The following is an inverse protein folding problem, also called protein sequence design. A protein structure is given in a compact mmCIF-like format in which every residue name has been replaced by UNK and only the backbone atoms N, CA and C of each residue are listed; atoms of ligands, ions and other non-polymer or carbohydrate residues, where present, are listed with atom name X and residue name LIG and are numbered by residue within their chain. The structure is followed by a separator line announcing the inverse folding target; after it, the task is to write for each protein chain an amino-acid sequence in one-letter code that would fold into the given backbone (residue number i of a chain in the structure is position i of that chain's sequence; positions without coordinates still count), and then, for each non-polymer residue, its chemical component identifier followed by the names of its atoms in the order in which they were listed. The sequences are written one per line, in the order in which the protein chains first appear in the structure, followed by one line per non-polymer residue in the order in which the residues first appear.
data_IF_864158256220
#
_entry.id   IF_864158256220
#
_cell.length_a   1.000
_cell.length_b   1.000
_cell.length_c   1.000
_cell.angle_alpha   90.00
_cell.angle_beta   90.00
_cell.angle_gamma   90.00
#
_symmetry.space_group_name_H-M   'P 1'
#
loop_
_entity.id
_entity.type
_entity.pdbx_description
1 polymer ?
#
# COMPACT_ATOMS: atom_id res chain seq x y z
N UNK A 1 -4.15 -8.34 -35.94
CA UNK A 1 -3.18 -8.11 -35.27
C UNK A 1 -2.41 -8.40 -34.90
N UNK A 2 -0.85 -8.76 -34.89
CA UNK A 2 -0.03 -9.53 -33.25
C UNK A 2 -0.23 -9.12 -32.46
N UNK A 3 -0.68 -9.77 -31.76
CA UNK A 3 -0.69 -9.47 -30.40
C UNK A 3 1.02 -9.64 -29.19
N UNK A 4 1.80 -9.64 -30.40
CA UNK A 4 3.27 -9.35 -29.73
C UNK A 4 3.67 -8.66 -29.19
N UNK A 5 3.27 -7.26 -29.61
CA UNK A 5 4.13 -5.85 -28.87
C UNK A 5 2.76 -5.99 -27.13
N UNK A 6 2.09 -6.62 -27.04
CA UNK A 6 1.56 -7.37 -25.85
C UNK A 6 2.60 -7.65 -24.56
N UNK A 7 2.85 -8.82 -25.39
CA UNK A 7 4.70 -9.82 -24.99
C UNK A 7 5.51 -9.10 -24.65
N UNK A 8 5.51 -8.04 -25.73
CA UNK A 8 7.38 -7.44 -25.25
C UNK A 8 6.87 -6.32 -24.14
N UNK A 9 5.88 -5.97 -23.91
CA UNK A 9 5.77 -4.60 -22.63
C UNK A 9 6.78 -4.75 -21.95
N UNK A 10 7.76 -3.55 -21.50
CA UNK A 10 8.54 -3.55 -20.11
C UNK A 10 7.87 -3.07 -19.01
N UNK A 11 6.18 -2.36 -19.34
CA UNK A 11 5.65 -1.47 -18.00
C UNK A 11 4.87 -1.37 -18.63
N UNK A 12 3.64 -1.26 -18.25
CA UNK A 12 2.51 -0.55 -18.18
C UNK A 12 2.07 0.99 -17.38
N UNK A 13 2.97 1.35 -16.74
CA UNK A 13 2.86 2.68 -16.09
C UNK A 13 3.32 3.60 -17.09
N UNK A 14 2.61 5.00 -17.88
CA UNK A 14 3.12 5.83 -18.63
C UNK A 14 4.49 6.47 -18.12
N UNK A 15 5.40 7.32 -19.06
CA UNK A 15 6.49 7.43 -18.86
C UNK A 15 7.29 8.25 -17.68
N UNK A 16 5.62 9.03 -17.29
CA UNK A 16 5.58 10.43 -16.37
C UNK A 16 5.37 9.91 -15.24
N UNK A 17 4.36 8.70 -14.78
CA UNK A 17 4.51 7.40 -13.21
C UNK A 17 5.56 6.99 -13.13
N UNK A 18 6.23 6.49 -14.35
CA UNK A 18 7.81 5.61 -14.18
C UNK A 18 8.64 6.65 -13.55
N UNK A 19 8.81 7.56 -13.56
CA UNK A 19 9.77 9.04 -13.53
C UNK A 19 9.06 9.23 -12.01
N UNK A 20 7.79 9.57 -11.78
CA UNK A 20 8.00 9.91 -10.28
C UNK A 20 8.11 8.70 -9.35
N UNK A 21 7.92 7.61 -9.87
CA UNK A 21 8.17 6.28 -9.10
C UNK A 21 9.41 6.05 -8.90
N UNK A 22 10.72 6.72 -10.05
CA UNK A 22 11.96 6.26 -9.82
C UNK A 22 12.51 7.08 -9.33
N UNK A 23 12.06 8.90 -9.30
CA UNK A 23 12.59 10.23 -8.56
C UNK A 23 12.00 9.68 -7.13
N UNK A 24 11.07 8.94 -6.61
CA UNK A 24 10.78 8.97 -5.50
C UNK A 24 11.29 7.93 -4.71
N UNK A 25 12.27 7.18 -5.04
CA UNK A 25 13.02 6.38 -4.66
C UNK A 25 14.73 6.92 -4.67
N UNK A 26 15.00 8.23 -5.59
CA UNK A 26 16.23 8.94 -5.78
C UNK A 26 16.87 8.99 -4.20
N UNK A 27 17.37 8.35 -3.56
CA UNK A 27 17.93 8.91 -2.37
C UNK A 27 19.32 9.55 -2.94
N UNK A 28 19.72 11.07 -2.49
CA UNK A 28 19.96 12.02 -3.50
C UNK A 28 21.79 11.04 -3.36
N UNK A 29 22.38 10.73 -4.21
CA UNK A 29 23.78 10.10 -4.47
C UNK A 29 24.94 10.39 -3.62
N UNK A 30 24.76 11.51 -2.81
CA UNK A 30 25.78 12.21 -2.15
C UNK A 30 26.24 12.48 -0.70
N UNK A 31 25.53 12.06 -0.04
CA UNK A 31 25.26 12.29 1.41
C UNK A 31 25.32 10.56 2.45
N UNK A 32 26.21 10.53 3.11
CA UNK A 32 26.29 9.65 3.88
C UNK A 32 25.18 10.13 5.04
N UNK A 33 24.64 9.29 5.81
CA UNK A 33 23.30 9.70 6.93
C UNK A 33 23.77 9.97 7.70
N UNK A 34 24.45 11.35 8.44
CA UNK A 34 25.32 11.73 9.42
C UNK A 34 24.86 13.68 9.96
N UNK A 35 23.91 13.68 9.46
CA UNK A 35 23.07 14.92 10.14
C UNK A 35 21.63 14.93 10.67
N UNK A 36 21.43 15.55 11.92
CA UNK A 36 20.18 14.85 11.96
C UNK A 36 18.84 15.62 11.30
N UNK A 37 19.38 16.73 10.48
CA UNK A 37 18.26 17.54 9.08
C UNK A 37 18.22 15.90 8.39
N UNK A 38 18.48 14.93 8.74
CA UNK A 38 17.98 13.43 7.41
C UNK A 38 17.57 13.00 8.36
N UNK A 39 17.13 12.83 9.53
CA UNK A 39 16.39 11.69 10.39
C UNK A 39 14.85 12.11 9.77
N UNK A 40 14.40 10.99 8.92
CA UNK A 40 12.81 11.52 9.19
C UNK A 40 11.68 10.57 9.83
N UNK A 41 12.50 8.96 10.43
CA UNK A 41 11.86 8.43 11.28
C UNK A 41 13.10 8.18 12.45
N UNK A 42 12.32 8.38 13.98
CA UNK A 42 12.78 8.33 14.85
C UNK A 42 13.64 6.68 15.38
N UNK A 43 14.61 6.39 16.50
CA UNK A 43 14.83 5.12 16.61
C UNK A 43 13.81 3.95 16.82
N UNK A 44 12.49 4.59 17.94
CA UNK A 44 11.18 4.39 18.20
C UNK A 44 10.65 4.13 17.04
N UNK A 45 11.05 4.24 15.45
CA UNK A 45 10.44 3.86 14.34
C UNK A 45 9.05 5.13 14.49
N UNK A 46 9.09 5.71 14.57
CA UNK A 46 8.12 6.78 14.76
C UNK A 46 8.63 8.18 13.64
N UNK A 47 7.33 9.03 13.02
CA UNK A 47 7.44 9.43 12.02
C UNK A 47 7.72 11.20 12.35
N UNK A 48 8.72 12.07 12.06
CA UNK A 48 9.14 13.27 12.26
C UNK A 48 7.79 13.84 11.98
N UNK A 49 7.15 14.00 12.42
CA UNK A 49 5.69 14.88 11.70
C UNK A 49 6.08 16.55 11.98
N UNK A 50 6.70 16.97 12.84
CA UNK A 50 7.42 18.54 12.55
C UNK A 50 7.82 18.85 11.36
N UNK A 51 8.92 17.57 11.17
CA UNK A 51 9.41 17.61 9.70
C UNK A 51 8.47 17.64 8.35
N UNK A 52 7.98 17.23 8.52
CA UNK A 52 6.58 16.58 7.50
C UNK A 52 6.04 18.07 7.34
N UNK A 53 5.16 18.38 8.76
CA UNK A 53 4.62 19.76 8.78
C UNK A 53 5.07 20.71 7.58
N UNK A 54 6.84 21.22 8.38
CA UNK A 54 7.37 22.48 7.71
C UNK A 54 7.20 21.93 6.22
N UNK A 55 7.45 20.95 5.78
CA UNK A 55 7.47 19.93 4.29
C UNK A 55 6.20 20.61 3.84
N UNK A 56 5.41 20.14 4.26
CA UNK A 56 3.85 20.29 3.56
C UNK A 56 3.41 21.36 4.67
N UNK A 57 3.46 22.43 4.62
CA UNK A 57 2.85 23.79 4.90
C UNK A 57 2.91 24.87 4.07
N UNK A 58 3.90 24.92 3.12
CA UNK A 58 4.09 25.75 2.03
C UNK A 58 3.86 25.27 0.80
N UNK A 59 2.19 24.33 1.00
CA UNK A 59 1.40 23.36 0.22
C UNK A 59 0.33 23.77 0.16
N UNK A 60 -0.85 24.33 -0.88
CA UNK A 60 -1.97 24.64 -0.64
C UNK A 60 -2.40 23.42 -1.40
N UNK A 61 -3.44 22.66 -0.87
CA UNK A 61 -3.98 21.06 -1.55
C UNK A 61 -4.84 21.66 -2.80
N UNK A 62 -6.07 22.49 -1.99
CA UNK A 62 -7.01 22.66 -2.85
C UNK A 62 -6.87 23.16 -4.43
N UNK A 63 -5.98 23.68 -4.42
CA UNK A 63 -5.41 23.51 -6.58
C UNK A 63 -4.44 23.15 -6.65
N UNK A 64 -3.73 22.06 -6.00
CA UNK A 64 -2.06 21.57 -6.28
C UNK A 64 -2.01 20.80 -8.08
N UNK A 65 -1.09 21.63 -8.63
CA UNK A 65 -0.97 21.45 -9.82
C UNK A 65 -0.17 19.83 -9.77
N UNK A 66 -0.39 19.54 -10.87
CA UNK A 66 0.05 18.18 -11.44
C UNK A 66 1.89 18.21 -10.85
N UNK A 67 2.71 19.53 -11.14
CA UNK A 67 4.13 19.83 -10.34
C UNK A 67 4.45 19.55 -9.37
N UNK A 68 3.56 20.24 -8.60
CA UNK A 68 3.35 20.53 -6.80
C UNK A 68 3.24 18.35 -6.50
N UNK A 69 2.65 17.82 -7.11
CA UNK A 69 2.68 16.46 -6.38
C UNK A 69 4.17 15.55 -6.75
N UNK A 70 4.22 16.02 -7.93
CA UNK A 70 5.83 15.53 -8.40
C UNK A 70 6.63 16.29 -7.30
N UNK A 71 7.09 17.09 -7.02
CA UNK A 71 7.99 18.32 -6.16
C UNK A 71 7.83 17.65 -4.75
N UNK A 72 6.97 17.24 -3.88
CA UNK A 72 6.29 16.93 -2.90
C UNK A 72 6.63 15.07 -2.84
N UNK A 73 6.62 14.53 -3.88
CA UNK A 73 6.69 13.15 -3.86
C UNK A 73 8.60 12.82 -3.56
N UNK A 74 8.99 13.85 -4.81
CA UNK A 74 10.26 13.83 -4.60
C UNK A 74 11.04 14.22 -3.39
N UNK A 75 10.22 15.32 -2.87
CA UNK A 75 11.16 15.54 -1.13
C UNK A 75 10.93 14.53 -0.14
N UNK A 76 9.88 13.75 -0.48
CA UNK A 76 9.01 12.73 0.39
C UNK A 76 10.56 11.28 0.05
N UNK A 77 10.92 10.83 -0.85
CA UNK A 77 12.01 9.84 -0.90
C UNK A 77 13.16 9.71 -0.27
N UNK A 78 13.72 10.58 0.60
CA UNK A 78 14.33 10.46 1.91
C UNK A 78 13.51 9.59 2.54
N UNK A 79 11.99 9.49 3.11
CA UNK A 79 11.17 9.20 3.77
C UNK A 79 11.67 7.58 3.85
N UNK A 80 10.78 7.42 2.26
CA UNK A 80 10.77 6.13 1.85
C UNK A 80 11.42 5.09 2.34
N UNK A 81 13.04 5.91 1.55
CA UNK A 81 14.26 5.01 2.16
C UNK A 81 14.36 4.58 3.67
N UNK A 82 14.18 5.85 4.63
CA UNK A 82 14.52 5.56 6.08
C UNK A 82 13.75 4.84 6.52
N UNK A 83 12.32 4.42 6.07
CA UNK A 83 11.14 3.70 6.80
C UNK A 83 11.66 2.38 6.41
N UNK A 84 12.17 1.93 5.03
CA UNK A 84 12.81 0.80 4.61
C UNK A 84 14.20 0.52 4.99
N UNK A 85 14.73 1.01 5.06
CA UNK A 85 16.59 0.81 5.56
C UNK A 85 16.26 0.51 7.48
N UNK A 86 14.80 0.87 8.21
CA UNK A 86 14.91 0.89 9.77
C UNK A 86 14.00 -0.76 9.63
N UNK A 87 13.12 -0.69 8.73
CA UNK A 87 12.05 -2.18 9.19
C UNK A 87 13.20 -2.93 8.97
N UNK A 88 14.12 -3.14 7.75
CA UNK A 88 14.81 -4.40 7.46
C UNK A 88 15.83 -4.47 8.53
N UNK A 89 16.25 -3.85 9.61
CA UNK A 89 17.01 -3.41 10.21
C UNK A 89 16.96 -3.99 11.89
N UNK A 90 15.43 -4.33 11.73
CA UNK A 90 14.76 -4.42 13.26
C UNK A 90 14.87 -5.92 13.06
N UNK A 91 14.99 -6.36 15.08
CA UNK A 91 14.86 -7.63 15.40
C UNK A 91 13.48 -7.85 15.61
N UNK A 92 13.33 -9.24 15.72
CA UNK A 92 12.06 -9.64 15.90
C UNK A 92 11.45 -9.16 17.13
N UNK A 93 12.02 -9.08 18.07
CA UNK A 93 11.80 -8.49 19.15
C UNK A 93 10.98 -7.08 19.36
N UNK A 94 12.41 -6.28 18.98
CA UNK A 94 12.07 -4.96 18.10
C UNK A 94 11.13 -4.60 17.60
N UNK A 95 10.80 -5.37 16.52
CA UNK A 95 9.29 -5.71 15.43
C UNK A 95 8.43 -5.45 16.66
N UNK A 96 8.06 -6.82 17.14
CA UNK A 96 6.93 -6.72 18.41
C UNK A 96 6.93 -5.53 19.47
N UNK A 97 7.94 -5.00 19.75
CA UNK A 97 8.33 -4.11 21.14
C UNK A 97 7.62 -2.70 19.99
N UNK A 98 8.11 -2.65 19.24
CA UNK A 98 7.99 -0.70 18.66
C UNK A 98 7.08 -0.61 17.63
N UNK A 99 6.76 -1.87 16.85
CA UNK A 99 5.48 -1.77 15.76
C UNK A 99 4.23 -2.67 15.86
N UNK A 100 3.98 -3.71 16.61
CA UNK A 100 3.30 -4.46 16.66
C UNK A 100 2.49 -4.39 17.43
N UNK A 101 2.29 -3.68 18.63
CA UNK A 101 1.66 -2.88 19.60
C UNK A 101 0.60 -2.03 19.14
N UNK A 102 1.01 -1.16 18.34
CA UNK A 102 0.44 0.03 17.40
C UNK A 102 -0.08 -0.30 16.01
N UNK A 103 -0.65 -1.72 15.85
CA UNK A 103 -1.41 -2.33 15.00
C UNK A 103 -2.52 -2.80 15.21
N UNK A 104 -2.82 -2.84 16.63
CA UNK A 104 -4.11 -3.34 16.91
C UNK A 104 -5.31 -2.97 16.17
N UNK A 105 -5.34 -1.64 16.27
CA UNK A 105 -6.41 -0.74 15.61
C UNK A 105 -7.13 -0.58 14.26
N UNK A 106 -6.21 -1.79 13.74
CA UNK A 106 -6.09 -2.20 12.04
C UNK A 106 -7.04 -3.08 12.10
N UNK A 107 -7.09 -4.18 13.08
CA UNK A 107 -7.91 -5.56 12.92
C UNK A 107 -7.17 -6.69 12.16
N UNK A 108 -6.24 -6.19 11.71
CA UNK A 108 -5.05 -7.03 10.12
C UNK A 108 -3.83 -7.24 10.64
N UNK A 109 -3.35 -6.88 11.94
CA UNK A 109 -2.12 -7.20 12.27
C UNK A 109 -1.08 -8.11 11.82
N UNK A 110 -1.68 -9.92 11.50
CA UNK A 110 -1.45 -10.90 11.16
C UNK A 110 -1.27 -10.81 9.80
N UNK A 111 -1.92 -9.95 8.75
CA UNK A 111 -2.27 -9.64 7.38
C UNK A 111 -0.71 -8.68 7.50
N UNK A 112 -0.48 -7.93 8.32
CA UNK A 112 0.84 -6.49 8.26
C UNK A 112 1.88 -7.23 8.85
N UNK A 113 2.13 -8.40 9.57
CA UNK A 113 2.78 -9.58 9.48
C UNK A 113 3.41 -10.21 8.82
N UNK A 114 2.58 -10.77 8.06
CA UNK A 114 2.69 -11.52 6.47
C UNK A 114 3.33 -10.48 5.86
N UNK A 115 2.94 -9.39 5.14
CA UNK A 115 3.32 -7.96 4.51
C UNK A 115 5.13 -7.99 4.88
N UNK A 116 5.13 -8.29 6.18
CA UNK A 116 6.56 -7.28 6.50
C UNK A 116 7.73 -9.01 6.31
N UNK A 117 7.28 -9.92 5.85
CA UNK A 117 8.16 -11.32 5.03
C UNK A 117 8.40 -11.01 3.94
N UNK A 118 7.54 -11.07 3.47
CA UNK A 118 6.85 -10.18 2.14
C UNK A 118 8.29 -9.42 1.18
N UNK A 119 8.14 -8.45 2.19
CA UNK A 119 9.33 -7.26 1.91
C UNK A 119 10.56 -7.19 2.33
N UNK A 120 10.99 -8.60 3.00
CA UNK A 120 12.55 -9.17 3.72
C UNK A 120 13.41 -9.42 2.39
N UNK A 121 14.53 -9.71 3.03
CA UNK A 121 15.42 -9.83 1.74
C UNK A 121 15.47 -11.52 1.63
N UNK A 122 15.48 -11.36 0.33
CA UNK A 122 15.44 -13.04 -0.61
C UNK A 122 13.87 -13.08 -0.89
N UNK A 123 13.28 -12.28 -0.72
CA UNK A 123 11.57 -12.31 -1.38
C UNK A 123 11.81 -11.83 -3.00
N UNK A 124 10.64 -12.43 -3.16
CA UNK A 124 10.58 -12.08 -4.89
C UNK A 124 10.06 -10.84 -4.94
N UNK A 125 10.51 -10.03 -6.15
CA UNK A 125 9.04 -8.91 -6.84
C UNK A 125 7.68 -9.17 -6.50
N UNK A 126 7.76 -10.19 -7.20
CA UNK A 126 6.34 -10.19 -6.37
C UNK A 126 5.35 -10.36 -5.78
N UNK A 127 6.22 -10.80 -4.73
CA UNK A 127 5.58 -10.96 -3.18
C UNK A 127 5.84 -9.25 -2.44
N UNK A 128 6.89 -8.37 -3.13
CA UNK A 128 6.39 -7.01 -3.03
C UNK A 128 4.70 -6.38 -3.67
N UNK A 129 4.72 -6.95 -4.65
CA UNK A 129 3.02 -6.49 -5.21
C UNK A 129 2.01 -7.18 -4.20
N UNK A 130 2.27 -8.36 -3.88
CA UNK A 130 1.30 -8.52 -2.88
C UNK A 130 1.15 -7.97 -1.73
N UNK A 131 2.41 -7.90 -0.99
CA UNK A 131 2.38 -6.95 -0.08
C UNK A 131 1.99 -5.26 -0.09
N UNK A 132 2.15 -4.56 -1.40
CA UNK A 132 1.32 -3.38 -1.33
C UNK A 132 -0.08 -3.61 -1.72
N UNK A 133 -0.46 -4.59 -2.34
CA UNK A 133 -2.44 -4.65 -2.57
C UNK A 133 -2.24 -4.55 -0.95
N UNK A 134 -2.06 -5.69 -0.22
CA UNK A 134 -2.24 -5.87 1.10
C UNK A 134 -2.44 -4.56 2.39
N UNK A 135 -1.39 -4.36 2.13
CA UNK A 135 -1.15 -3.03 3.26
C UNK A 135 -1.81 -1.43 2.63
N UNK A 136 -2.12 -1.45 1.38
CA UNK A 136 -3.33 -0.80 0.81
C UNK A 136 -4.45 -0.58 0.78
N UNK A 137 -5.19 -2.36 0.63
CA UNK A 137 -6.30 -2.26 1.55
C UNK A 137 -6.55 -2.11 3.31
N UNK A 138 -5.66 -2.80 3.29
CA UNK A 138 -5.73 -2.58 5.38
C UNK A 138 -5.84 -1.42 5.75
N UNK A 139 -5.46 -0.29 5.07
CA UNK A 139 -5.06 1.41 5.31
C UNK A 139 -6.37 1.79 4.82
N UNK A 140 -7.09 1.43 3.72
CA UNK A 140 -8.06 1.97 3.57
C UNK A 140 -9.48 1.72 4.25
N UNK A 141 -9.67 0.10 4.53
CA UNK A 141 -10.58 -0.58 5.75
C UNK A 141 -10.19 -0.29 6.90
N UNK A 142 -8.99 0.08 7.61
CA UNK A 142 -8.69 0.89 8.99
C UNK A 142 -9.03 2.27 8.98
N UNK A 143 -8.55 3.10 7.95
CA UNK A 143 -9.10 4.22 7.90
C UNK A 143 -10.84 4.56 7.83
N UNK A 144 -11.50 3.67 7.20
CA UNK A 144 -13.01 3.69 7.13
C UNK A 144 -13.47 3.41 8.22
N UNK A 145 -12.78 2.40 9.35
CA UNK A 145 -13.27 2.03 10.81
C UNK A 145 -12.81 3.06 11.40
N UNK A 146 -11.95 4.10 11.43
CA UNK A 146 -11.83 5.14 12.35
C UNK A 146 -13.21 5.94 11.90
N UNK A 147 -13.36 6.60 10.28
CA UNK A 147 -14.24 7.35 10.30
C UNK A 147 -15.87 6.67 10.94
N UNK A 148 -16.18 5.73 11.17
CA UNK A 148 -17.21 5.12 11.71
C UNK A 148 -17.38 5.57 13.02
N UNK A 149 -16.30 5.78 13.78
CA UNK A 149 -16.40 6.60 14.74
C UNK A 149 -16.77 7.74 15.30
N UNK A 150 -16.80 8.41 14.35
CA UNK A 150 -17.63 9.89 13.94
C UNK A 150 -18.87 9.59 13.04
N UNK A 151 -19.24 9.21 12.16
CA UNK A 151 -20.40 8.87 11.08
C UNK A 151 -20.98 7.85 11.00
N UNK A 152 -22.18 7.65 10.73
CA UNK A 152 -22.48 6.24 10.70
C UNK A 152 -22.44 5.64 9.20
N UNK A 153 -21.89 6.48 8.08
CA UNK A 153 -21.38 5.72 6.41
C UNK A 153 -20.49 6.52 6.25
N UNK A 154 -19.45 5.52 5.62
CA UNK A 154 -18.07 5.48 5.24
C UNK A 154 -18.47 6.29 3.80
N UNK A 155 -17.56 7.06 3.34
CA UNK A 155 -17.34 7.21 2.16
C UNK A 155 -16.67 6.06 1.25
N UNK A 156 -17.02 5.60 -0.22
CA UNK A 156 -16.66 4.31 -0.78
C UNK A 156 -15.63 4.66 -1.54
N UNK A 157 -15.37 5.62 -2.28
CA UNK A 157 -13.97 5.77 -2.50
C UNK A 157 -12.89 6.31 -1.24
N UNK A 158 -12.03 6.01 -1.43
CA UNK A 158 -10.45 6.01 -0.59
C UNK A 158 -10.33 7.69 -0.53
N UNK A 159 -9.89 7.86 -1.92
CA UNK A 159 -9.88 9.77 -2.25
C UNK A 159 -11.00 10.21 -1.43
N UNK A 160 -12.32 10.32 -1.55
CA UNK A 160 -13.30 10.97 -0.56
C UNK A 160 -13.27 10.29 0.89
N UNK A 161 -12.78 9.51 1.35
CA UNK A 161 -12.57 8.95 2.56
C UNK A 161 -11.54 9.75 3.14
N UNK A 162 -10.29 10.58 2.64
CA UNK A 162 -9.19 10.61 3.13
C UNK A 162 -9.31 12.72 2.83
N UNK A 163 -10.65 12.90 2.34
CA UNK A 163 -10.98 14.59 2.44
C UNK A 163 -11.99 15.04 3.82
N UNK A 164 -12.59 13.75 4.41
CA UNK A 164 -13.68 14.07 5.38
C UNK A 164 -12.83 14.92 6.38
N UNK A 165 -13.60 15.62 7.07
CA UNK A 165 -13.25 16.29 7.90
C UNK A 165 -12.98 15.43 9.57
N UNK A 166 -13.92 14.14 9.74
CA UNK A 166 -13.76 13.07 10.58
C UNK A 166 -12.65 12.70 10.83
N UNK A 167 -11.85 12.35 9.32
CA UNK A 167 -10.67 11.50 9.72
C UNK A 167 -9.71 12.48 9.95
N UNK A 168 -9.51 14.16 9.65
CA UNK A 168 -8.67 14.89 9.80
C UNK A 168 -9.19 15.43 11.52
N UNK A 169 -10.00 14.96 12.22
CA UNK A 169 -10.10 15.56 13.34
C UNK A 169 -9.36 14.38 14.44
N UNK A 170 -9.25 12.90 13.43
CA UNK A 170 -9.16 11.90 14.53
C UNK A 170 -7.24 11.80 13.93
N UNK A 171 -6.52 12.03 13.25
CA UNK A 171 -5.21 11.90 13.00
C UNK A 171 -4.43 13.07 12.54
N UNK A 172 -5.48 14.12 12.39
CA UNK A 172 -4.50 15.35 12.17
C UNK A 172 -4.34 15.63 10.95
N UNK A 173 -4.53 16.75 10.40
CA UNK A 173 -4.33 17.11 8.76
C UNK A 173 -2.80 16.63 8.08
N UNK A 174 -1.89 16.68 9.11
CA UNK A 174 -0.14 16.14 8.28
C UNK A 174 -0.42 14.45 7.64
N UNK A 175 -1.15 13.59 8.69
CA UNK A 175 -0.89 12.35 8.81
C UNK A 175 -2.16 11.94 7.46
N UNK A 176 -3.44 12.87 7.68
CA UNK A 176 -4.46 12.75 5.87
C UNK A 176 -3.86 13.09 4.77
N UNK A 177 -2.72 14.12 4.71
CA UNK A 177 -2.66 14.91 3.61
C UNK A 177 -1.03 14.09 2.95
N UNK A 178 -0.35 13.14 3.68
CA UNK A 178 0.92 12.04 3.52
C UNK A 178 0.07 10.82 3.32
N UNK A 179 -1.32 10.54 3.55
CA UNK A 179 -1.96 9.48 3.00
C UNK A 179 -2.71 9.52 1.65
N UNK A 180 -3.01 11.11 1.36
CA UNK A 180 -3.14 11.66 -0.05
C UNK A 180 -3.04 11.23 -0.88
N UNK A 181 -1.23 11.92 -0.71
CA UNK A 181 -0.23 11.94 -1.32
C UNK A 181 0.12 10.82 -2.50
N UNK A 182 0.21 9.45 -1.13
CA UNK A 182 0.26 8.15 -1.56
C UNK A 182 -0.25 7.14 -2.07
N UNK A 183 -1.80 7.29 -2.14
CA UNK A 183 -2.81 6.82 -2.33
C UNK A 183 -4.08 7.13 -2.71
N UNK A 184 -4.36 8.41 -2.42
CA UNK A 184 -5.65 9.21 -2.64
C UNK A 184 -6.09 9.98 -4.25
N UNK A 185 -4.42 10.81 -4.50
CA UNK A 185 -4.78 11.57 -5.60
C UNK A 185 -4.30 10.46 -6.92
N UNK A 186 -5.58 10.94 -8.15
CA UNK A 186 -4.70 10.61 -9.19
C UNK A 186 -3.36 11.65 -9.80
N UNK A 187 -2.93 12.45 -9.03
CA UNK A 187 -2.03 13.60 -9.58
C UNK A 187 -0.66 13.33 -8.50
N UNK A 188 -0.97 12.96 -7.44
CA UNK A 188 -0.16 11.65 -6.45
C UNK A 188 0.51 10.34 -6.98
N UNK A 189 1.22 9.97 -6.03
CA UNK A 189 1.66 8.12 -6.65
C UNK A 189 0.55 7.32 -6.99
N UNK A 190 -0.57 7.54 -6.20
CA UNK A 190 -1.92 7.04 -6.35
C UNK A 190 -1.87 5.02 -6.26
N UNK A 191 -1.05 4.80 -5.05
CA UNK A 191 -0.07 3.66 -5.15
C UNK A 191 -1.09 2.57 -5.20
N UNK A 192 -2.24 2.72 -4.35
CA UNK A 192 -3.67 1.77 -4.59
C UNK A 192 -4.39 1.23 -5.83
N UNK A 193 -5.08 2.41 -6.63
CA UNK A 193 -5.02 2.59 -7.96
C UNK A 193 -3.55 1.62 -8.83
N UNK A 194 -2.42 2.52 -8.85
CA UNK A 194 -1.45 1.66 -9.72
C UNK A 194 -1.34 0.24 -9.31
N UNK A 195 -1.05 -0.23 -8.11
CA UNK A 195 -0.76 -1.56 -7.85
C UNK A 195 -2.41 -2.44 -8.37
N UNK A 196 -3.51 -2.03 -7.65
CA UNK A 196 -4.71 -2.50 -7.95
C UNK A 196 -5.41 -2.84 -9.45
N UNK A 197 -5.07 -2.04 -10.24
CA UNK A 197 -4.82 -2.17 -11.70
C UNK A 197 -4.13 -3.31 -12.66
N UNK A 198 -3.19 -3.42 -11.93
CA UNK A 198 -1.63 -4.42 -12.33
C UNK A 198 -0.86 -3.70 -13.03
N UNK A 199 -0.96 -2.17 -13.39
CA UNK A 199 -0.12 -1.73 -14.11
C UNK A 199 1.24 -1.58 -13.52
N UNK A 200 1.66 -2.17 -12.03
CA UNK A 200 3.04 -2.12 -11.70
C UNK A 200 3.48 -3.28 -12.35
N UNK A 201 4.53 -3.95 -13.12
CA UNK A 201 5.68 -5.13 -13.41
C UNK A 201 5.75 -4.92 -11.84
N UNK A 202 6.41 -6.49 -11.64
CA UNK A 202 6.77 -7.28 -10.60
C UNK A 202 8.02 -6.26 -10.11
N UNK A 203 8.98 -5.70 -10.98
CA UNK A 203 10.22 -4.68 -10.38
C UNK A 203 10.19 -3.73 -10.43
N UNK A 204 8.71 -2.93 -10.28
CA UNK A 204 8.50 -1.88 -9.99
C UNK A 204 7.37 -1.62 -8.88
N UNK A 205 7.10 -2.80 -8.40
CA UNK A 205 6.63 -2.70 -7.17
C UNK A 205 7.39 -2.34 -6.22
N UNK A 206 8.27 -1.46 -5.17
CA UNK A 206 9.33 -0.82 -4.54
C UNK A 206 8.49 -1.59 -3.31
N UNK A 207 9.54 -2.67 -2.21
CA UNK A 207 9.11 -2.60 -0.42
C UNK A 207 8.89 -1.64 0.19
N UNK A 208 9.66 -0.33 -0.30
CA UNK A 208 10.14 0.31 0.39
C UNK A 208 8.13 1.72 0.96
N UNK A 209 7.47 1.33 -0.49
CA UNK A 209 6.37 1.86 0.06
C UNK A 209 5.63 1.66 0.82
N UNK A 210 5.88 -0.10 0.89
CA UNK A 210 5.27 -1.13 1.93
C UNK A 210 5.64 -0.74 3.43
N UNK A 211 6.94 -0.87 3.13
CA UNK A 211 7.79 -0.71 4.66
C UNK A 211 7.03 1.09 5.41
N UNK A 212 6.87 1.78 4.19
CA UNK A 212 6.05 3.05 4.87
C UNK A 212 4.76 3.29 5.10
N UNK A 213 3.75 2.73 4.66
CA UNK A 213 2.63 2.68 5.26
C UNK A 213 2.50 1.67 6.34
N UNK A 214 3.61 0.71 6.33
CA UNK A 214 3.57 0.13 8.06
C UNK A 214 3.61 0.99 8.73
N UNK A 215 5.06 1.90 8.80
CA UNK A 215 5.20 2.51 9.62
C UNK A 215 4.09 4.07 10.12
N UNK A 216 3.48 3.97 8.78
CA UNK A 216 2.56 5.38 8.94
C UNK A 216 1.40 4.18 9.75
N UNK A 217 0.37 3.14 9.48
CA UNK A 217 -0.19 2.40 10.66
C UNK A 217 0.39 2.51 12.17
N UNK A 218 1.32 2.18 11.97
CA UNK A 218 1.80 1.88 13.33
C UNK A 218 2.00 2.80 13.73
N UNK A 219 2.33 4.37 13.54
CA UNK A 219 2.35 5.70 13.98
C UNK A 219 0.94 6.10 14.16
N UNK A 220 0.03 6.33 13.42
CA UNK A 220 -1.03 6.42 13.57
C UNK A 220 -1.37 5.59 14.79
N UNK A 221 -1.41 4.43 15.17
CA UNK A 221 -1.90 3.44 16.11
C UNK A 221 -1.68 4.34 17.27
N UNK A 222 0.41 4.76 17.34
CA UNK A 222 0.69 5.23 18.89
C UNK A 222 -0.54 6.56 18.94
N UNK A 223 -0.20 7.62 17.79
CA UNK A 223 -1.51 8.85 17.97
C UNK A 223 -2.82 8.39 18.40
N UNK A 224 -3.29 7.55 18.04
CA UNK A 224 -4.57 7.29 19.03
C UNK A 224 -4.38 7.03 20.29
N UNK A 225 -3.77 5.97 20.73
CA UNK A 225 -3.59 5.81 21.96
C UNK A 225 -3.42 7.18 22.64
N UNK A 226 -2.31 7.68 22.37
CA UNK A 226 -2.03 9.36 23.05
C UNK A 226 -3.13 10.20 23.38
N UNK A 227 -4.07 10.18 21.71
CA UNK A 227 -5.21 10.65 22.14
C UNK A 227 -6.26 9.93 22.84
N UNK A 228 -6.19 8.96 23.75
CA UNK A 228 -7.46 7.53 24.25
C UNK A 228 -8.35 7.59 23.19
N UNK A 229 -7.83 7.00 21.85
CA UNK A 229 -8.92 6.75 21.18
C UNK A 229 -8.99 5.02 21.41
N UNK A 230 -9.72 4.55 21.69
CA UNK A 230 -10.32 3.28 22.13
C UNK A 230 -11.25 2.43 21.04
N UNK A 231 -11.50 1.38 21.08
CA UNK A 231 -12.46 0.74 20.50
C UNK A 231 -12.88 0.64 19.11
N UNK A 232 -11.77 1.04 18.08
CA UNK A 232 -11.72 1.32 16.96
C UNK A 232 -12.39 0.08 15.87
N UNK A 233 -14.17 0.57 15.40
CA UNK A 233 -15.26 -0.39 15.33
C UNK A 233 -14.01 -1.57 13.99
N UNK A 234 -14.74 -2.82 14.35
CA UNK A 234 -13.99 -3.67 12.74
C UNK A 234 -15.66 -4.02 12.29
N UNK A 235 -15.58 -3.32 10.72
CA UNK A 235 -16.58 -3.57 10.12
C UNK A 235 -16.80 -5.12 9.53
N UNK A 236 -17.32 -5.96 9.26
CA UNK A 236 -17.84 -7.18 8.68
C UNK A 236 -16.90 -7.31 7.31
N UNK A 237 -15.93 -8.38 7.09
CA UNK A 237 -15.97 -8.80 5.70
C UNK A 237 -16.81 -9.11 4.87
N UNK A 238 -16.82 -8.98 3.30
CA UNK A 238 -18.31 -8.93 2.55
C UNK A 238 -17.61 -10.46 1.88
N UNK A 239 -18.73 -11.41 2.63
CA UNK A 239 -19.06 -12.72 2.48
C UNK A 239 -19.47 -12.84 0.91
N UNK A 240 -19.07 -13.59 -0.49
CA UNK A 240 -19.85 -14.03 -1.21
C UNK A 240 -21.33 -14.29 -1.10
N UNK A 241 -21.51 -14.52 0.34
CA UNK A 241 -22.93 -15.22 0.31
C UNK A 241 -23.81 -14.21 0.81
N UNK A 242 -23.18 -13.22 1.04
CA UNK A 242 -24.00 -11.86 1.34
C UNK A 242 -24.03 -10.80 0.43
N UNK A 243 -23.18 -10.92 -0.33
CA UNK A 243 -22.83 -10.05 -1.53
C UNK A 243 -24.19 -10.20 -3.00
N UNK A 244 -24.93 -11.48 -2.73
CA UNK A 244 -26.16 -12.05 -3.57
C UNK A 244 -25.71 -10.69 -5.65
N UNK A 245 -24.80 -12.03 -6.26
CA UNK A 245 -25.33 -11.81 -7.32
C UNK A 245 -25.33 -13.17 -7.61
N UNK A 246 -26.52 -13.95 -8.59
CA UNK A 246 -26.96 -15.15 -8.40
C UNK A 246 -25.43 -16.07 -8.32
N UNK A 247 -25.15 -16.98 -7.09
CA UNK A 247 -24.13 -17.59 -7.72
C UNK A 247 -24.57 -18.78 -8.52
N UNK A 248 -25.75 -19.50 -9.19
CA UNK A 248 -26.16 -19.49 -10.64
C UNK A 248 -25.51 -19.79 -11.48
N UNK A 249 -24.48 -18.11 -11.55
CA UNK A 249 -23.50 -17.66 -12.48
C UNK A 249 -22.78 -18.25 -12.59
N UNK A 250 -22.02 -18.61 -11.83
CA UNK A 250 -20.65 -19.15 -11.25
C UNK A 250 -20.95 -20.35 -11.00
N UNK A 251 -22.23 -21.48 -10.77
CA UNK A 251 -22.03 -23.25 -10.65
C UNK A 251 -21.63 -23.76 -11.78
N UNK A 252 -21.31 -23.09 -12.93
CA UNK A 252 -20.63 -23.91 -13.81
C UNK A 252 -18.72 -23.17 -14.73
N UNK A 253 -18.39 -22.91 -13.29
CA UNK A 253 -16.98 -22.38 -13.54
C UNK A 253 -16.23 -23.03 -12.97
N UNK A 254 -15.68 -24.04 -13.63
CA UNK A 254 -14.87 -25.57 -13.05
C UNK A 254 -13.48 -24.73 -13.10
N UNK A 255 -12.62 -24.91 -11.64
CA UNK A 255 -11.32 -24.26 -11.78
C UNK A 255 -10.11 -25.21 -12.52
N UNK A 256 -9.79 -24.91 -13.35
CA UNK A 256 -8.99 -26.12 -14.42
C UNK A 256 -7.93 -26.53 -13.63
N UNK A 257 -7.23 -27.61 -13.97
CA UNK A 257 -5.82 -28.04 -12.90
C UNK A 257 -5.02 -27.06 -13.27
N UNK A 258 -4.21 -27.13 -12.10
CA UNK A 258 -2.91 -26.15 -12.24
C UNK A 258 -2.18 -26.13 -13.69
N UNK A 259 -1.60 -27.27 -14.03
CA UNK A 259 -0.92 -27.30 -15.28
C UNK A 259 -1.46 -26.74 -16.49
N UNK A 260 -2.76 -26.91 -16.19
CA UNK A 260 -3.44 -25.96 -17.73
C UNK A 260 -3.37 -24.42 -17.57
N UNK A 261 -3.61 -23.67 -15.93
CA UNK A 261 -3.64 -22.66 -15.94
C UNK A 261 -2.35 -21.98 -16.28
N UNK A 262 -1.16 -22.94 -15.48
CA UNK A 262 -0.23 -22.51 -16.22
C UNK A 262 0.74 -22.39 -17.39
N UNK A 263 0.30 -23.27 -18.19
CA UNK A 263 0.30 -23.09 -19.78
C UNK A 263 -0.09 -22.26 -20.35
N UNK A 264 -1.76 -22.09 -19.55
CA UNK A 264 -2.58 -20.91 -20.21
C UNK A 264 -2.04 -19.55 -19.94
N UNK A 265 -1.15 -19.34 -18.61
CA UNK A 265 0.12 -18.38 -18.53
C UNK A 265 0.78 -18.00 -19.36
N UNK A 266 1.31 -19.27 -19.45
CA UNK A 266 2.88 -18.91 -20.20
C UNK A 266 2.83 -18.82 -21.76
N UNK A 267 1.87 -19.51 -22.44
CA UNK A 267 1.94 -19.61 -23.76
C UNK A 267 0.68 -18.35 -24.60
N UNK A 268 -0.46 -17.65 -23.06
CA UNK A 268 -1.14 -16.95 -23.98
C UNK A 268 -0.50 -16.12 -24.55
N UNK A 269 -1.04 -15.21 -25.43
CA UNK A 269 -0.24 -13.75 -26.20
C UNK A 269 -1.24 -12.53 -25.72
N UNK A 270 -1.93 -12.77 -24.31
CA UNK A 270 -2.45 -12.03 -23.85
C UNK A 270 -2.16 -11.93 -22.31
N UNK A 271 -1.03 -12.24 -21.94
CA UNK A 271 -0.34 -12.55 -20.43
C UNK A 271 1.23 -11.79 -21.39
N UNK A 272 1.71 -10.56 -20.83
CA UNK A 272 3.13 -10.08 -20.58
C UNK A 272 4.29 -10.93 -19.95
N UNK A 273 5.42 -11.23 -20.84
CA UNK A 273 6.27 -11.95 -20.16
C UNK A 273 6.87 -11.58 -18.83
N UNK A 274 6.85 -9.98 -18.83
CA UNK A 274 7.25 -9.38 -17.65
C UNK A 274 5.71 -9.82 -16.15
N UNK A 275 4.69 -9.75 -16.48
CA UNK A 275 3.36 -10.39 -15.57
C UNK A 275 3.89 -11.80 -15.20
N UNK A 276 4.25 -12.52 -15.57
CA UNK A 276 4.29 -14.07 -15.85
C UNK A 276 4.53 -14.09 -13.91
N UNK A 277 5.34 -13.73 -13.34
CA UNK A 277 5.61 -14.16 -12.18
C UNK A 277 4.62 -13.30 -11.19
N UNK A 278 3.86 -12.52 -11.58
CA UNK A 278 3.12 -12.29 -10.50
C UNK A 278 1.38 -13.19 -10.83
N UNK A 279 1.29 -13.37 -12.19
CA UNK A 279 0.34 -14.37 -12.37
C UNK A 279 0.31 -16.13 -11.68
N UNK A 280 1.66 -15.79 -11.86
CA UNK A 280 2.24 -17.25 -11.36
C UNK A 280 2.04 -17.81 -9.85
N UNK A 281 2.50 -16.24 -8.89
CA UNK A 281 2.17 -15.35 -7.24
C UNK A 281 0.70 -15.93 -7.24
N UNK A 282 -0.21 -15.62 -7.96
CA UNK A 282 -1.51 -15.49 -8.07
C UNK A 282 -2.29 -17.18 -7.67
N UNK A 283 -1.68 -17.71 -8.83
CA UNK A 283 -1.95 -19.35 -8.50
C UNK A 283 -1.28 -20.00 -7.48
N UNK A 284 -0.01 -19.32 -6.93
CA UNK A 284 -0.04 -19.98 -5.20
C UNK A 284 -0.99 -19.55 -4.70
N UNK A 285 -1.38 -18.37 -4.20
CA UNK A 285 -2.03 -17.30 -3.31
C UNK A 285 -3.02 -18.02 -3.55
N UNK A 286 -3.78 -18.68 -4.78
CA UNK A 286 -5.52 -19.57 -4.73
C UNK A 286 -5.03 -20.37 -3.84
N UNK A 287 -3.97 -21.46 -4.58
CA UNK A 287 -4.29 -23.00 -3.97
C UNK A 287 -3.78 -23.10 -2.44
N UNK A 288 -3.26 -21.61 -1.75
CA UNK A 288 -3.55 -21.59 0.00
C UNK A 288 -4.76 -20.95 0.41
N UNK A 289 -5.41 -20.75 -0.67
CA UNK A 289 -6.45 -19.83 -0.36
C UNK A 289 -6.16 -18.43 0.81
N UNK A 290 -5.36 -17.81 0.18
CA UNK A 290 -4.93 -16.47 0.42
C UNK A 290 -5.09 -15.31 -0.49
N UNK A 291 -6.85 -15.53 -0.70
CA UNK A 291 -7.21 -14.39 -1.47
C UNK A 291 -7.90 -13.54 -0.08
N UNK A 292 -7.25 -12.09 -0.18
CA UNK A 292 -7.61 -11.73 0.55
C UNK A 292 -8.93 -11.56 0.48
N UNK A 293 -9.87 -11.79 1.44
CA UNK A 293 -11.69 -11.49 1.54
C UNK A 293 -12.15 -11.69 0.65
N UNK A 294 -11.90 -13.16 -0.13
CA UNK A 294 -12.82 -13.96 -0.92
C UNK A 294 -12.64 -15.44 -0.82
N UNK A 295 -13.24 -15.88 0.55
CA UNK A 295 -13.41 -16.98 1.07
C UNK A 295 -15.39 -17.70 0.25
N UNK A 296 -15.17 -18.39 -0.80
CA UNK A 296 -15.95 -19.36 -1.34
C UNK A 296 -15.93 -20.10 -0.24
N UNK A 297 -16.71 -20.46 0.92
CA UNK A 297 -17.20 -21.47 1.90
C UNK A 297 -18.77 -22.22 1.12
#
# INVERSE_FOLDING_TARGET
MSLEWIKSQRSFLSPEVRNLLQESMRVGTDQAISSDSQIWVTESCGIVWEKLEELLSGIEEEYASKKWYFEAVVKLAPLFTHCYNILMKLTQDDYRRLIQPYLEWTHQGAEVDACMKEISEGSFNSDHLVALLTVTAITERSLGNLVLMKQEQVPFLLRDLLVTTELKELLGNTRVQLLRILLGSVLGINLRNIAWHGFLSPCEANPAFVATLIIILADCGRWLKDCSVTNVPCRPFVSFKEACCPMSVFEKVDIPPRPVMEEVITKSPLVPTIMIPVWMKALDLLAEKRVLVCEIE
#
